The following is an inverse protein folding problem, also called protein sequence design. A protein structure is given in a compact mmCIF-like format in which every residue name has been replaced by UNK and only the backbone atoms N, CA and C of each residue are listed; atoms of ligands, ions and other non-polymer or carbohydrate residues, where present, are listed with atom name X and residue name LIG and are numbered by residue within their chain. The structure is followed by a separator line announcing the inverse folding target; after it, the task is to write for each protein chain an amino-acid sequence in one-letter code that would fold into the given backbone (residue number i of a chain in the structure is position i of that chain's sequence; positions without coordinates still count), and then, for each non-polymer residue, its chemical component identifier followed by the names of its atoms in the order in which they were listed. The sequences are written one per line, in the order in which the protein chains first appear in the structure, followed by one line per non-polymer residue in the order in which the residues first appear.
data_IF_387098436494
#
_entry.id   IF_387098436494
#
_cell.length_a   1.000
_cell.length_b   1.000
_cell.length_c   1.000
_cell.angle_alpha   90.00
_cell.angle_beta   90.00
_cell.angle_gamma   90.00
#
_symmetry.space_group_name_H-M   'P 1'
#
loop_
_entity.id
_entity.type
_entity.pdbx_description
1 polymer ?
#
# COMPACT_ATOMS: atom_id res chain seq x y z
N UNK A 1 70.78 -43.02 15.08
CA UNK A 1 69.08 -43.19 15.67
C UNK A 1 69.06 -41.12 16.20
N UNK A 2 68.91 -40.37 15.42
CA UNK A 2 68.30 -39.41 16.43
C UNK A 2 66.96 -38.77 15.62
N UNK A 3 65.99 -38.89 16.42
CA UNK A 3 64.50 -38.97 15.77
C UNK A 3 64.72 -37.24 15.88
N UNK A 4 64.36 -36.75 14.98
CA UNK A 4 63.47 -35.24 14.85
C UNK A 4 62.35 -35.22 15.64
N UNK A 5 61.77 -34.42 16.79
CA UNK A 5 60.54 -34.64 16.81
C UNK A 5 59.76 -33.68 16.04
N UNK A 6 58.77 -33.92 15.28
CA UNK A 6 58.43 -32.69 14.46
C UNK A 6 57.32 -32.20 15.40
N UNK A 7 57.53 -31.59 15.58
CA UNK A 7 56.01 -30.41 16.16
C UNK A 7 54.84 -30.26 15.25
N UNK A 8 54.00 -30.91 16.01
CA UNK A 8 52.51 -30.92 15.35
C UNK A 8 52.32 -29.40 15.61
N UNK A 9 51.83 -28.50 15.00
CA UNK A 9 51.12 -27.39 15.13
C UNK A 9 50.39 -27.44 16.18
N UNK A 10 49.89 -26.72 17.35
CA UNK A 10 48.74 -26.98 18.36
C UNK A 10 47.59 -26.29 17.37
N UNK A 11 45.98 -27.52 16.94
CA UNK A 11 45.21 -27.10 16.60
C UNK A 11 44.73 -25.71 17.47
N UNK A 12 44.54 -24.53 16.76
CA UNK A 12 43.58 -23.16 17.06
C UNK A 12 42.22 -23.95 17.39
N UNK A 13 42.56 -23.90 19.14
CA UNK A 13 40.91 -23.96 20.10
C UNK A 13 40.23 -22.43 19.79
N UNK A 14 39.93 -22.63 18.64
CA UNK A 14 38.85 -21.36 18.83
C UNK A 14 38.16 -20.81 20.24
N UNK A 15 39.00 -19.60 20.60
CA UNK A 15 38.91 -19.01 22.00
C UNK A 15 37.03 -18.75 22.32
N UNK A 16 36.27 -18.40 23.36
CA UNK A 16 34.73 -18.28 23.19
C UNK A 16 34.89 -16.97 23.01
N UNK A 17 35.70 -15.79 22.93
CA UNK A 17 35.42 -14.85 23.01
C UNK A 17 35.50 -14.65 21.19
N UNK A 18 36.32 -15.36 20.40
CA UNK A 18 36.15 -15.52 19.06
C UNK A 18 34.76 -15.54 18.41
N UNK A 19 34.52 -16.95 19.01
CA UNK A 19 32.99 -16.91 18.72
C UNK A 19 31.91 -16.17 18.60
N UNK A 20 32.07 -15.60 20.00
CA UNK A 20 30.99 -14.48 20.14
C UNK A 20 31.16 -13.47 19.22
N UNK A 21 32.60 -12.81 19.14
CA UNK A 21 32.81 -11.85 18.02
C UNK A 21 32.11 -12.30 16.39
N UNK A 22 32.68 -13.45 16.23
CA UNK A 22 32.16 -13.96 14.79
C UNK A 22 30.32 -14.12 15.15
N UNK A 23 29.41 -14.94 15.75
CA UNK A 23 28.55 -14.52 15.65
C UNK A 23 27.72 -13.33 15.66
N UNK A 24 28.17 -12.51 16.69
CA UNK A 24 27.94 -10.74 16.59
C UNK A 24 27.87 -10.06 15.00
N UNK A 25 29.11 -10.65 14.69
CA UNK A 25 29.38 -10.50 13.50
C UNK A 25 28.35 -10.95 12.15
N UNK A 26 28.08 -12.52 12.13
CA UNK A 26 27.54 -12.97 11.58
C UNK A 26 25.92 -12.12 11.74
N UNK A 27 25.18 -11.97 12.54
CA UNK A 27 24.20 -11.31 13.19
C UNK A 27 23.78 -9.68 12.81
N UNK A 28 25.17 -9.28 12.78
CA UNK A 28 25.36 -7.98 12.07
C UNK A 28 25.14 -7.83 10.39
N UNK A 29 25.90 -8.93 9.95
CA UNK A 29 25.59 -8.99 8.14
C UNK A 29 24.17 -9.84 7.88
N UNK A 30 23.53 -10.36 8.89
CA UNK A 30 21.61 -10.81 8.50
C UNK A 30 21.01 -9.65 8.53
N UNK A 31 21.32 -8.86 9.56
CA UNK A 31 20.32 -7.44 10.28
C UNK A 31 20.69 -6.78 8.30
N UNK A 32 21.95 -6.44 8.50
CA UNK A 32 21.73 -5.58 7.00
C UNK A 32 21.29 -6.50 5.83
N UNK A 33 21.30 -7.74 5.27
CA UNK A 33 20.43 -8.09 4.61
C UNK A 33 19.13 -8.11 4.37
N UNK A 34 18.88 -8.59 5.69
CA UNK A 34 16.97 -8.58 5.62
C UNK A 34 16.80 -6.66 5.21
N UNK A 35 17.47 -5.91 5.46
CA UNK A 35 16.99 -4.44 5.50
C UNK A 35 17.64 -4.25 4.03
N UNK A 36 18.43 -4.96 3.37
CA UNK A 36 19.00 -5.20 1.68
C UNK A 36 17.42 -5.41 1.20
N UNK A 37 16.90 -6.54 1.65
CA UNK A 37 15.68 -7.25 1.26
C UNK A 37 14.75 -6.61 1.02
N UNK A 38 14.46 -6.08 2.27
CA UNK A 38 13.07 -5.55 2.29
C UNK A 38 12.91 -3.95 2.21
N UNK A 39 14.69 -3.40 1.09
CA UNK A 39 14.78 -2.04 0.24
C UNK A 39 13.96 -2.88 -1.03
N UNK A 40 14.59 -3.65 -1.45
CA UNK A 40 14.10 -4.23 -2.48
C UNK A 40 12.64 -4.86 -2.62
N UNK A 41 12.14 -5.88 -1.77
CA UNK A 41 10.75 -6.06 -2.42
C UNK A 41 9.82 -4.36 -1.49
N UNK A 42 10.08 -3.23 -0.93
CA UNK A 42 9.94 -1.99 -1.24
C UNK A 42 9.46 -1.18 -2.33
N UNK A 43 11.22 -1.39 -3.04
CA UNK A 43 10.97 -0.78 -4.58
C UNK A 43 10.56 -1.72 -5.33
N UNK A 44 9.98 -2.88 -5.19
CA UNK A 44 9.73 -3.51 -6.26
C UNK A 44 7.99 -3.12 -6.22
N UNK A 45 7.61 -3.52 -4.91
CA UNK A 45 6.26 -2.96 -4.09
C UNK A 45 5.42 -1.73 -5.05
N UNK A 46 6.80 -0.74 -4.48
CA UNK A 46 6.41 0.81 -5.10
C UNK A 46 6.91 0.84 -6.39
N UNK A 47 7.29 0.06 -7.79
CA UNK A 47 7.21 0.04 -8.83
C UNK A 47 6.21 -0.40 -9.29
N UNK A 48 5.41 -1.05 -8.64
CA UNK A 48 4.12 -2.25 -9.29
C UNK A 48 3.10 -1.07 -9.14
N UNK A 49 2.64 -0.63 -7.61
CA UNK A 49 2.02 0.33 -7.36
C UNK A 49 2.17 1.39 -7.92
N UNK A 50 3.17 2.33 -8.52
CA UNK A 50 3.37 3.44 -9.43
C UNK A 50 2.64 3.23 -10.77
N UNK A 51 3.31 2.06 -11.23
CA UNK A 51 2.58 1.21 -13.02
C UNK A 51 0.79 1.44 -12.56
N UNK A 52 0.61 0.74 -11.19
CA UNK A 52 -0.72 0.44 -11.40
C UNK A 52 -1.84 1.91 -11.06
N UNK A 53 -1.21 2.71 -10.10
CA UNK A 53 -1.58 4.00 -10.31
C UNK A 53 -1.58 4.97 -11.07
N UNK A 54 -0.20 5.26 -12.16
CA UNK A 54 -0.04 5.91 -13.23
C UNK A 54 -1.33 5.21 -14.52
N UNK A 55 -1.33 3.92 -14.45
CA UNK A 55 -2.25 3.41 -15.79
C UNK A 55 -3.65 3.49 -15.23
N UNK A 56 -4.05 3.62 -13.94
CA UNK A 56 -5.09 4.16 -13.78
C UNK A 56 -5.94 5.52 -13.95
N UNK A 57 -4.36 6.26 -13.34
CA UNK A 57 -4.52 8.11 -13.38
C UNK A 57 -4.96 7.98 -15.30
N UNK A 58 -3.92 7.75 -15.90
CA UNK A 58 -4.68 7.42 -17.40
C UNK A 58 -5.39 7.48 -17.97
N UNK A 59 -6.06 6.17 -17.46
CA UNK A 59 -7.81 5.22 -17.63
C UNK A 59 -8.85 6.73 -17.35
N UNK A 60 -8.29 7.09 -16.10
CA UNK A 60 -9.20 8.16 -15.39
C UNK A 60 -9.08 9.16 -16.33
N UNK A 61 -8.43 10.02 -16.94
CA UNK A 61 -8.01 11.14 -17.84
C UNK A 61 -8.78 10.84 -19.18
N UNK A 62 -8.37 9.64 -19.85
CA UNK A 62 -8.70 9.54 -21.01
C UNK A 62 -10.69 9.17 -20.99
N UNK A 63 -10.79 8.26 -19.92
CA UNK A 63 -12.27 8.26 -19.67
C UNK A 63 -12.86 9.49 -19.69
N UNK A 64 -11.93 10.72 -19.19
CA UNK A 64 -12.86 11.53 -18.64
C UNK A 64 -13.05 12.59 -19.78
N UNK A 65 -11.94 12.50 -20.65
CA UNK A 65 -11.83 13.14 -22.42
C UNK A 65 -12.81 12.44 -23.09
N UNK A 66 -13.23 11.21 -23.30
CA UNK A 66 -13.80 10.30 -23.72
C UNK A 66 -15.48 10.48 -23.49
N UNK A 67 -16.17 11.26 -22.12
CA UNK A 67 -17.02 11.31 -21.36
C UNK A 67 -17.37 12.78 -21.96
N UNK A 68 -16.33 13.63 -22.09
CA UNK A 68 -16.94 14.88 -23.10
C UNK A 68 -16.92 14.96 -24.15
N UNK A 69 -16.50 14.18 -24.71
CA UNK A 69 -16.40 14.10 -26.60
C UNK A 69 -18.06 13.28 -26.53
N UNK A 70 -18.25 12.20 -25.50
CA UNK A 70 -19.85 11.47 -25.88
C UNK A 70 -20.65 12.99 -25.81
N UNK A 71 -20.32 13.51 -24.67
CA UNK A 71 -21.78 14.69 -24.62
C UNK A 71 -21.32 15.74 -25.96
N UNK A 72 -20.78 15.67 -26.23
CA UNK A 72 -20.58 16.87 -27.41
C UNK A 72 -21.00 15.77 -28.69
N UNK A 73 -20.81 14.98 -28.85
CA UNK A 73 -21.34 13.63 -29.95
C UNK A 73 -22.86 13.70 -29.90
N UNK A 74 -23.83 13.78 -28.49
CA UNK A 74 -25.01 13.77 -27.91
C UNK A 74 -25.59 14.90 -28.14
N UNK A 75 -24.80 16.26 -28.18
CA UNK A 75 -25.13 17.28 -28.25
C UNK A 75 -25.72 17.39 -29.87
N UNK A 76 -24.42 17.26 -30.50
CA UNK A 76 -24.62 17.13 -31.75
C UNK A 76 -25.96 16.38 -32.95
N UNK A 77 -25.39 14.93 -32.43
CA UNK A 77 -26.94 14.42 -32.87
C UNK A 77 -28.33 14.73 -32.54
N UNK A 78 -28.62 15.34 -31.39
CA UNK A 78 -29.69 16.19 -30.72
C UNK A 78 -30.02 17.45 -31.58
N UNK A 79 -29.15 18.49 -32.09
CA UNK A 79 -28.89 19.41 -32.78
C UNK A 79 -29.50 18.90 -34.02
N UNK A 80 -29.93 17.68 -34.92
CA UNK A 80 -30.10 16.84 -36.25
C UNK A 80 -31.80 17.53 -35.77
N UNK A 81 -31.96 17.36 -34.97
CA UNK A 81 -33.75 17.39 -34.83
C UNK A 81 -34.40 18.63 -33.38
N UNK A 82 -33.34 18.95 -33.04
CA UNK A 82 -34.06 20.50 -31.62
C UNK A 82 -32.40 21.58 -31.83
N UNK A 83 -33.27 22.56 -31.42
CA UNK A 83 -32.50 23.38 -31.41
C UNK A 83 -31.24 23.54 -30.80
N UNK A 84 -30.03 23.67 -30.72
CA UNK A 84 -28.59 23.52 -30.25
C UNK A 84 -28.58 24.10 -28.56
N UNK A 85 -29.44 24.67 -28.33
CA UNK A 85 -28.78 25.33 -26.77
C UNK A 85 -30.18 24.09 -26.08
N UNK A 86 -31.38 23.43 -26.73
CA UNK A 86 -32.20 22.58 -25.77
C UNK A 86 -31.57 21.50 -25.99
N UNK A 87 -31.31 20.82 -26.65
CA UNK A 87 -30.00 19.89 -26.94
C UNK A 87 -29.08 19.70 -25.77
N UNK A 88 -28.11 21.01 -25.53
CA UNK A 88 -26.88 21.43 -24.99
C UNK A 88 -27.71 20.89 -23.45
N UNK A 89 -29.08 21.74 -23.26
CA UNK A 89 -29.76 21.24 -21.62
C UNK A 89 -29.93 20.07 -21.22
N UNK A 90 -30.20 19.10 -22.64
CA UNK A 90 -30.60 17.79 -21.92
C UNK A 90 -29.40 17.17 -22.06
N UNK A 91 -28.34 17.05 -22.93
CA UNK A 91 -27.36 16.27 -22.04
C UNK A 91 -26.86 16.78 -20.95
N UNK A 92 -26.76 18.10 -20.86
CA UNK A 92 -26.38 18.58 -19.63
C UNK A 92 -27.10 17.97 -18.10
N UNK A 93 -28.32 17.71 -18.46
CA UNK A 93 -29.23 17.58 -17.65
C UNK A 93 -29.11 15.70 -17.41
N UNK A 94 -28.90 15.24 -18.10
CA UNK A 94 -28.61 13.70 -18.21
C UNK A 94 -27.48 13.78 -17.63
N UNK A 95 -26.13 14.37 -18.00
CA UNK A 95 -24.84 14.33 -17.19
C UNK A 95 -25.04 14.43 -15.74
N UNK A 96 -25.81 15.64 -14.97
CA UNK A 96 -26.00 15.97 -13.48
C UNK A 96 -26.97 14.68 -13.15
N UNK A 97 -27.25 14.35 -13.32
CA UNK A 97 -28.58 12.97 -12.82
C UNK A 97 -27.47 11.90 -13.18
N UNK A 98 -26.85 11.69 -13.78
CA UNK A 98 -25.46 10.66 -13.54
C UNK A 98 -24.46 10.78 -12.47
N UNK A 99 -24.15 12.12 -12.26
CA UNK A 99 -23.26 12.42 -11.82
C UNK A 99 -23.67 12.59 -10.29
N UNK A 100 -25.04 13.10 -9.72
CA UNK A 100 -25.50 13.02 -8.67
C UNK A 100 -26.22 11.71 -8.24
N UNK A 101 -26.45 10.71 -9.17
CA UNK A 101 -26.40 8.61 -8.48
C UNK A 101 -25.06 8.51 -8.52
N UNK A 102 -24.05 8.91 -9.02
CA UNK A 102 -22.92 8.57 -8.77
C UNK A 102 -21.96 9.01 -7.41
N UNK A 103 -22.43 10.57 -7.15
CA UNK A 103 -21.66 11.13 -5.90
C UNK A 103 -22.77 10.34 -4.77
N UNK A 104 -24.32 9.54 -4.73
CA UNK A 104 -25.10 8.90 -3.65
C UNK A 104 -23.89 8.05 -3.67
N UNK A 105 -23.85 6.76 -4.72
CA UNK A 105 -23.20 5.49 -4.47
C UNK A 105 -22.16 5.44 -3.54
N UNK A 106 -20.77 6.68 -4.15
CA UNK A 106 -19.82 6.54 -4.28
C UNK A 106 -19.99 7.40 -2.31
N UNK A 107 -20.62 7.71 -2.13
CA UNK A 107 -20.84 8.09 -0.44
C UNK A 107 -21.72 6.78 0.26
N UNK A 108 -22.20 6.19 -0.26
CA UNK A 108 -22.48 5.03 0.61
C UNK A 108 -21.13 3.74 0.53
N UNK A 109 -20.77 4.21 -0.17
CA UNK A 109 -19.06 2.74 -0.39
C UNK A 109 -18.23 2.89 0.23
N UNK A 110 -18.31 4.84 0.76
CA UNK A 110 -17.42 5.60 1.58
C UNK A 110 -17.58 5.47 2.75
N UNK A 111 -18.58 5.21 3.11
CA UNK A 111 -19.56 4.98 4.23
C UNK A 111 -19.78 3.60 4.99
N UNK A 112 -19.13 2.45 4.29
CA UNK A 112 -19.14 1.32 4.55
C UNK A 112 -17.99 0.48 4.23
N UNK A 113 -16.55 1.33 3.97
CA UNK A 113 -15.37 1.06 3.59
C UNK A 113 -14.69 1.58 5.24
N UNK A 114 -15.13 2.52 5.50
CA UNK A 114 -14.98 3.16 6.95
C UNK A 114 -15.87 2.91 7.91
N UNK A 115 -15.39 2.03 8.79
CA UNK A 115 -16.14 1.77 10.20
C UNK A 115 -15.89 2.96 10.89
N UNK A 116 -16.86 4.09 11.06
CA UNK A 116 -16.16 5.40 11.94
C UNK A 116 -15.68 4.82 13.27
N UNK A 117 -15.06 3.85 13.69
CA UNK A 117 -13.93 3.37 14.94
C UNK A 117 -13.87 1.84 14.47
N UNK A 118 -12.74 1.89 14.40
CA UNK A 118 -12.31 -0.13 14.73
C UNK A 118 -12.86 -0.36 15.91
N UNK A 119 -13.75 -1.21 16.25
CA UNK A 119 -14.70 -1.40 17.28
C UNK A 119 -13.67 -2.47 18.20
N UNK A 120 -13.26 -3.23 16.85
CA UNK A 120 -12.19 -4.75 17.98
C UNK A 120 -11.08 -4.37 18.14
N UNK A 121 -10.75 -2.71 17.39
CA UNK A 121 -8.98 -2.30 18.05
C UNK A 121 -9.39 -1.62 19.02
N UNK A 122 -9.69 -0.74 19.59
CA UNK A 122 -10.36 0.07 20.70
C UNK A 122 -11.16 -0.86 21.47
N UNK A 123 -11.96 -1.98 21.09
CA UNK A 123 -12.06 -2.83 22.46
C UNK A 123 -11.06 -3.77 22.97
N UNK A 124 -9.90 -4.43 22.19
CA UNK A 124 -8.67 -4.66 23.09
C UNK A 124 -7.84 -3.98 23.47
N UNK A 125 -7.80 -2.25 23.10
CA UNK A 125 -6.93 -1.44 23.84
C UNK A 125 -7.50 -0.95 24.92
N UNK A 126 -8.88 -1.10 25.38
CA UNK A 126 -9.55 -0.89 26.52
C UNK A 126 -9.34 -1.66 27.57
N UNK A 127 -9.66 -3.37 26.82
CA UNK A 127 -8.99 -4.25 27.73
C UNK A 127 -7.85 -4.56 28.49
N UNK A 128 -6.88 -4.43 27.61
CA UNK A 128 -5.44 -4.19 28.02
C UNK A 128 -5.26 -2.89 28.62
N UNK A 129 -5.58 -1.90 28.88
CA UNK A 129 -5.24 -0.66 29.65
C UNK A 129 -6.35 -1.05 31.17
N UNK A 130 -7.15 -1.63 31.67
CA UNK A 130 -8.34 -2.23 32.30
C UNK A 130 -7.46 -3.58 32.79
N UNK A 131 -6.72 -4.22 32.38
CA UNK A 131 -6.05 -5.24 32.96
C UNK A 131 -4.66 -4.49 33.70
N UNK A 132 -3.62 -3.53 32.89
CA UNK A 132 -2.88 -3.16 33.20
C UNK A 132 -3.25 -2.17 34.77
N UNK A 133 -4.47 -1.40 34.83
CA UNK A 133 -5.27 -1.07 35.51
C UNK A 133 -5.07 -1.58 37.00
N UNK A 134 -5.75 -2.69 36.41
CA UNK A 134 -6.15 -3.61 37.72
C UNK A 134 -5.07 -4.33 38.62
N UNK A 135 -3.89 -4.16 37.92
CA UNK A 135 -2.56 -4.70 38.50
C UNK A 135 -1.59 -4.00 38.90
N UNK A 136 -1.94 -2.55 38.89
CA UNK A 136 -1.15 -1.64 39.32
C UNK A 136 -1.73 -1.50 41.11
N UNK A 137 -3.28 -2.11 41.13
CA UNK A 137 -3.95 -1.17 42.57
C UNK A 137 -4.07 -2.96 43.37
N UNK A 138 -3.44 -4.35 43.38
CA UNK A 138 -2.42 -4.58 44.08
C UNK A 138 -1.49 -5.00 44.68
#
# INVERSE_FOLDING_TARGET
MAGTIQQRPVRDEHSVGELVGQATEQISRLARQEVALAKEELAEKGRRAGVGGGMLGAAGAFGYAGLLALAATGIAALDLVLPLWAAALIITGVLFVIAGVLALAGRGQLRRATPPKPERTLGSVKADVEEIKGRAHR
#
